data_IF_451603361556
#
_entry.id   IF_451603361556
#
_cell.length_a   1.000
_cell.length_b   1.000
_cell.length_c   1.000
_cell.angle_alpha   90.00
_cell.angle_beta   90.00
_cell.angle_gamma   90.00
#
_symmetry.space_group_name_H-M   'P 1'
#
loop_
_entity.id
_entity.type
_entity.pdbx_description
1 polymer ?
#
# COMPACT_ATOMS: atom_id res chain seq x y z
N UNK A 1 -18.46 2.82 -5.23
CA UNK A 1 -18.46 1.85 -6.34
C UNK A 1 -18.32 0.12 -5.02
N UNK A 2 -18.66 -1.01 -6.01
CA UNK A 2 -18.76 -2.13 -5.68
C UNK A 2 -17.61 -2.89 -5.85
N UNK A 3 -16.64 -3.01 -4.91
CA UNK A 3 -15.50 -3.90 -5.09
C UNK A 3 -16.10 -5.78 -5.37
N UNK A 4 -15.33 -6.45 -6.12
CA UNK A 4 -15.36 -8.10 -6.01
C UNK A 4 -14.29 -8.79 -5.27
N UNK A 5 -14.20 -9.59 -5.08
CA UNK A 5 -13.27 -10.27 -4.26
C UNK A 5 -12.15 -10.23 -5.21
N UNK A 6 -12.58 -10.51 -6.48
CA UNK A 6 -11.11 -10.72 -7.61
C UNK A 6 -10.77 -9.32 -8.00
N UNK A 7 -11.43 -8.21 -7.62
CA UNK A 7 -10.80 -7.03 -7.69
C UNK A 7 -10.08 -6.15 -6.78
N UNK A 8 -10.08 -6.94 -5.57
CA UNK A 8 -9.40 -6.78 -3.98
C UNK A 8 -8.42 -7.36 -4.37
N UNK A 9 -7.72 -8.87 -4.47
CA UNK A 9 -7.17 -9.58 -5.17
C UNK A 9 -5.90 -8.98 -6.24
N UNK A 10 -6.87 -8.62 -7.18
CA UNK A 10 -5.89 -8.00 -8.37
C UNK A 10 -5.51 -6.41 -7.71
N UNK A 11 -5.79 -5.35 -7.02
CA UNK A 11 -5.38 -4.70 -6.31
C UNK A 11 -4.08 -5.17 -5.73
N UNK A 12 -4.06 -5.93 -4.68
CA UNK A 12 -3.19 -6.41 -4.01
C UNK A 12 -1.94 -6.72 -4.33
N UNK A 13 -2.41 -7.59 -5.56
CA UNK A 13 -1.14 -7.87 -6.08
C UNK A 13 -0.64 -6.69 -6.81
N UNK A 14 -1.35 -5.83 -7.62
CA UNK A 14 -1.03 -4.78 -8.24
C UNK A 14 0.08 -3.32 -6.98
N UNK A 15 -0.33 -3.95 -6.22
CA UNK A 15 0.20 -2.21 -4.74
C UNK A 15 1.11 -3.55 -4.10
N UNK A 16 1.53 -4.68 -4.35
CA UNK A 16 2.24 -5.78 -4.05
C UNK A 16 4.04 -4.63 -4.26
N UNK A 17 5.23 -4.38 -3.15
CA UNK A 17 5.99 -4.25 -3.43
C UNK A 17 5.82 -2.70 -4.28
N UNK A 18 5.00 -2.12 -4.22
CA UNK A 18 4.93 -0.46 -4.25
C UNK A 18 5.61 0.02 -3.46
N UNK A 19 5.90 1.50 -3.62
CA UNK A 19 6.74 2.53 -2.77
C UNK A 19 5.49 3.62 -2.66
N UNK A 20 5.07 3.58 -1.36
CA UNK A 20 3.82 5.42 -0.47
C UNK A 20 5.00 6.19 -0.86
N UNK A 21 4.26 6.99 -2.00
CA UNK A 21 5.09 8.21 -1.89
C UNK A 21 4.80 9.68 -1.24
N UNK A 22 3.67 9.76 -1.22
CA UNK A 22 2.47 10.54 0.03
C UNK A 22 1.05 10.09 -0.06
N UNK A 23 0.97 10.17 1.63
CA UNK A 23 -0.96 10.15 1.53
C UNK A 23 -1.45 11.69 2.38
N UNK A 24 -2.49 12.22 1.51
CA UNK A 24 -3.25 13.35 1.85
C UNK A 24 -4.47 13.58 1.71
N UNK A 25 -5.18 14.32 3.03
CA UNK A 25 -6.61 14.21 3.45
C UNK A 25 -6.94 15.64 3.57
N UNK A 26 -8.08 15.77 2.27
CA UNK A 26 -9.01 16.96 2.76
C UNK A 26 -10.41 16.23 3.25
N UNK A 27 -10.03 16.87 5.08
CA UNK A 27 -10.99 16.61 5.99
C UNK A 27 -12.30 17.74 5.67
N UNK A 28 -12.11 18.32 4.94
CA UNK A 28 -13.69 19.20 4.75
C UNK A 28 -14.18 18.77 3.40
N UNK A 29 -13.51 18.26 2.45
CA UNK A 29 -14.15 17.65 1.31
C UNK A 29 -14.03 16.03 1.45
N UNK A 30 -13.56 15.50 2.40
CA UNK A 30 -13.70 14.32 2.64
C UNK A 30 -13.40 13.52 1.57
N UNK A 31 -12.34 13.56 1.03
CA UNK A 31 -11.16 13.13 0.27
C UNK A 31 -9.74 12.88 0.69
N UNK A 32 -9.11 11.16 0.57
CA UNK A 32 -7.71 11.25 0.37
C UNK A 32 -7.17 10.78 -0.73
N UNK A 33 -5.93 11.47 -1.32
CA UNK A 33 -5.33 11.16 -1.99
C UNK A 33 -4.01 10.57 -1.79
N UNK A 34 -3.66 9.45 -2.02
CA UNK A 34 -2.28 8.45 -1.78
C UNK A 34 -1.66 8.41 -3.32
N UNK A 35 -0.34 8.65 -3.27
CA UNK A 35 0.61 8.01 -4.32
C UNK A 35 1.31 7.16 -4.58
N UNK A 36 1.59 6.44 -5.51
CA UNK A 36 2.09 5.18 -5.27
C UNK A 36 3.15 5.32 -6.72
N UNK A 37 4.12 4.57 -6.31
CA UNK A 37 5.12 4.08 -7.50
C UNK A 37 4.57 2.36 -7.52
N UNK A 38 4.26 2.01 -8.64
CA UNK A 38 3.94 0.61 -9.00
C UNK A 38 4.48 -0.17 -9.67
N UNK A 39 4.88 -1.22 -9.31
CA UNK A 39 5.53 -2.31 -10.45
C UNK A 39 4.22 -2.69 -11.44
N UNK A 40 4.44 -2.60 -12.83
CA UNK A 40 4.09 -2.15 -13.41
C UNK A 40 4.79 -2.86 -14.94
N UNK A 41 3.37 -3.46 -16.06
CA UNK A 41 4.57 -3.41 -17.34
C UNK A 41 3.02 -3.51 -18.66
N UNK A 42 3.67 -2.95 -19.32
CA UNK A 42 2.41 -2.80 -20.67
C UNK A 42 2.28 -3.98 -21.20
N UNK A 43 1.53 -4.60 -22.19
CA UNK A 43 1.15 -5.62 -22.91
C UNK A 43 2.24 -5.63 -24.25
N UNK A 44 2.64 -4.27 -24.18
CA UNK A 44 4.16 -4.44 -25.56
C UNK A 44 5.26 -3.19 -25.37
N UNK A 45 6.47 -3.51 -25.16
CA UNK A 45 7.26 -2.41 -25.12
C UNK A 45 7.93 -2.45 -24.05
N UNK A 46 8.82 -1.31 -23.59
CA UNK A 46 9.47 -1.22 -22.27
C UNK A 46 8.81 -0.89 -21.40
N UNK A 47 8.69 -0.77 -19.85
CA UNK A 47 8.41 -0.41 -18.81
C UNK A 47 8.08 1.25 -18.76
N UNK A 48 7.09 1.78 -18.44
CA UNK A 48 6.65 3.23 -18.06
C UNK A 48 8.19 3.75 -17.55
N UNK A 49 8.97 4.92 -17.79
CA UNK A 49 9.71 5.48 -17.24
C UNK A 49 9.44 6.57 -15.63
N UNK A 50 7.86 6.65 -15.63
CA UNK A 50 7.16 6.97 -14.95
C UNK A 50 5.74 6.12 -14.12
N UNK A 51 6.09 5.05 -13.44
CA UNK A 51 5.01 4.62 -12.94
C UNK A 51 4.44 4.85 -11.80
N UNK A 52 4.30 5.82 -11.77
CA UNK A 52 3.46 6.76 -10.63
C UNK A 52 1.49 6.48 -10.24
N UNK A 53 1.00 6.41 -9.45
CA UNK A 53 -0.31 5.99 -9.88
C UNK A 53 -0.73 7.27 -8.09
N UNK A 54 -2.02 7.71 -9.30
CA UNK A 54 -2.65 8.64 -7.90
C UNK A 54 -4.12 7.69 -7.22
N UNK A 55 -4.09 7.66 -6.34
CA UNK A 55 -5.42 6.87 -5.91
C UNK A 55 -5.96 8.27 -5.39
N UNK A 56 -7.28 8.72 -5.86
CA UNK A 56 -7.98 10.06 -5.18
C UNK A 56 -9.67 8.96 -4.67
N UNK A 57 -9.84 8.70 -3.27
CA UNK A 57 -10.85 7.63 -2.58
C UNK A 57 -11.70 9.34 -1.72
N UNK A 58 -13.05 8.49 -2.25
CA UNK A 58 -13.93 9.75 -1.76
C UNK A 58 -15.40 8.95 -1.77
N UNK A 59 -16.32 9.64 -0.57
CA UNK A 59 -16.14 9.58 0.35
C UNK A 59 -15.51 9.07 1.43
N UNK A 60 -14.73 9.67 1.91
CA UNK A 60 -13.82 9.24 3.52
C UNK A 60 -14.75 9.04 4.30
N UNK A 61 -14.43 8.01 5.41
CA UNK A 61 -15.57 8.20 6.53
C UNK A 61 -14.99 7.56 7.73
N UNK A 62 -13.12 7.80 7.79
CA UNK A 62 -12.49 7.31 8.87
C UNK A 62 -11.62 7.26 8.13
N UNK A 63 -10.20 7.80 8.61
CA UNK A 63 -8.82 7.71 9.06
C UNK A 63 -8.19 7.48 10.23
N UNK A 64 -7.25 6.38 10.24
CA UNK A 64 -6.52 6.09 11.33
C UNK A 64 -5.34 5.61 10.98
N UNK A 65 -4.52 6.25 12.09
CA UNK A 65 -2.96 5.72 12.23
C UNK A 65 -2.15 5.61 13.25
N UNK A 66 -1.26 4.69 13.18
CA UNK A 66 -0.21 4.36 14.17
C UNK A 66 0.88 4.43 14.25
N UNK A 67 1.53 5.74 14.51
CA UNK A 67 2.93 5.73 14.29
C UNK A 67 3.69 5.58 15.79
N UNK A 68 4.63 4.56 15.49
CA UNK A 68 5.41 4.13 16.94
C UNK A 68 6.66 4.24 16.83
N UNK A 69 7.57 4.28 18.13
CA UNK A 69 8.93 4.58 17.87
C UNK A 69 9.71 3.37 18.14
N UNK A 70 9.68 2.12 17.39
CA UNK A 70 10.72 0.66 17.65
C UNK A 70 10.39 -0.02 16.85
N UNK A 71 10.15 -1.16 17.34
CA UNK A 71 10.11 -2.34 15.94
C UNK A 71 8.60 -2.37 16.17
N UNK A 72 7.78 -2.80 15.00
CA UNK A 72 6.22 -3.20 14.70
C UNK A 72 5.53 -4.26 15.95
N UNK A 73 6.42 -5.09 16.44
CA UNK A 73 6.15 -6.19 17.12
C UNK A 73 5.80 -6.06 18.45
N UNK A 74 6.58 -4.47 18.65
CA UNK A 74 7.19 -4.21 20.38
C UNK A 74 5.59 -3.28 20.97
N UNK A 75 5.07 -4.01 21.87
CA UNK A 75 3.51 -3.85 22.53
C UNK A 75 3.84 -2.65 23.36
N UNK A 76 5.11 -2.40 23.50
CA UNK A 76 5.16 -0.95 24.47
C UNK A 76 5.65 0.23 23.83
N UNK A 77 5.85 0.10 22.34
CA UNK A 77 6.39 1.08 21.29
C UNK A 77 5.79 2.55 21.55
N UNK A 78 6.57 3.74 22.37
CA UNK A 78 5.74 4.87 22.22
C UNK A 78 4.89 5.66 21.17
N UNK A 79 4.05 5.88 21.15
CA UNK A 79 3.04 6.38 20.13
C UNK A 79 3.50 7.57 19.87
N UNK A 80 3.36 8.47 18.99
CA UNK A 80 3.72 9.51 18.24
C UNK A 80 2.99 10.23 17.98
N UNK A 81 1.82 10.89 18.36
CA UNK A 81 0.85 11.75 18.05
C UNK A 81 1.32 12.58 17.13
N UNK A 82 -0.07 12.99 15.91
CA UNK A 82 0.55 13.90 15.22
C UNK A 82 -1.37 14.27 14.32
N UNK A 83 -1.62 15.63 14.02
CA UNK A 83 -2.46 15.92 13.02
C UNK A 83 -2.98 15.37 11.91
N UNK A 84 -4.06 15.58 11.75
CA UNK A 84 -4.45 15.07 10.12
C UNK A 84 -3.23 15.60 8.88
N UNK A 85 -2.80 16.79 9.27
CA UNK A 85 -2.43 18.38 8.48
C UNK A 85 -1.09 17.60 8.46
N UNK A 86 -0.38 16.92 9.35
CA UNK A 86 0.88 16.48 9.36
C UNK A 86 1.13 14.90 8.80
N UNK A 87 0.33 14.70 8.13
CA UNK A 87 0.34 13.81 7.50
C UNK A 87 1.27 13.37 6.37
N UNK A 88 1.66 14.16 5.50
CA UNK A 88 1.83 13.99 4.52
C UNK A 88 3.62 14.13 4.60
N UNK A 89 3.93 14.28 5.71
CA UNK A 89 5.28 14.84 6.45
C UNK A 89 5.99 13.21 7.48
N UNK A 90 4.72 12.83 7.71
CA UNK A 90 5.08 11.63 8.26
C UNK A 90 5.74 10.65 7.41
N UNK A 91 4.62 10.56 6.79
CA UNK A 91 4.67 9.86 5.30
C UNK A 91 6.23 9.74 4.70
N UNK A 92 6.74 11.06 4.41
CA UNK A 92 7.74 11.37 3.62
C UNK A 92 9.09 11.38 4.36
N UNK A 93 8.93 10.66 6.17
CA UNK A 93 9.66 10.94 6.65
C UNK A 93 9.96 9.12 6.66
N UNK A 94 9.25 8.38 6.40
CA UNK A 94 9.83 6.93 6.53
C UNK A 94 10.65 6.74 4.79
N UNK A 95 11.10 8.05 3.80
CA UNK A 95 11.66 8.20 2.75
C UNK A 95 11.51 7.04 1.65
N UNK A 96 9.70 6.72 1.16
CA UNK A 96 9.40 6.22 0.15
C UNK A 96 10.00 4.37 0.57
N UNK A 97 9.60 3.79 1.50
CA UNK A 97 9.72 2.69 1.42
C UNK A 97 9.17 1.74 0.87
N UNK A 98 9.01 0.41 0.18
CA UNK A 98 7.92 -0.58 -0.41
C UNK A 98 7.38 -1.05 0.92
N UNK A 99 5.86 -1.33 0.29
CA UNK A 99 5.03 -2.18 0.80
C UNK A 99 4.91 -3.51 0.80
N UNK A 100 4.68 -4.21 1.20
CA UNK A 100 4.68 -6.41 1.19
C UNK A 100 3.03 -6.81 2.36
N UNK A 101 3.33 -7.52 1.28
CA UNK A 101 2.06 -8.59 2.10
C UNK A 101 0.79 -9.10 1.39
N UNK A 102 0.98 -8.47 0.39
CA UNK A 102 -0.19 -8.94 -0.89
C UNK A 102 -1.56 -9.09 -0.17
N UNK A 103 -2.02 -8.16 0.74
CA UNK A 103 -3.58 -7.61 1.49
C UNK A 103 -3.33 -6.40 1.97
N UNK A 104 -4.02 -5.60 1.20
CA UNK A 104 -4.39 -4.48 1.48
C UNK A 104 -5.36 -3.63 1.50
N UNK A 105 -5.76 -3.95 0.58
CA UNK A 105 -7.76 -3.89 0.35
C UNK A 105 -8.76 -4.61 1.24
N UNK A 106 -9.75 -4.37 2.32
CA UNK A 106 -10.82 -4.94 3.08
C UNK A 106 -10.16 -5.85 4.20
N UNK A 107 -9.04 -5.89 4.74
CA UNK A 107 -8.54 -6.54 5.19
C UNK A 107 -9.08 -6.69 6.72
N UNK A 108 -9.28 -8.15 7.33
CA UNK A 108 -10.28 -7.99 8.75
C UNK A 108 -9.34 -8.02 10.09
N UNK A 109 -8.45 -6.66 9.77
CA UNK A 109 -7.59 -6.72 11.10
C UNK A 109 -8.34 -5.76 11.88
N UNK A 110 -9.57 -5.89 12.71
CA UNK A 110 -10.08 -5.39 13.74
C UNK A 110 -9.34 -5.20 14.79
N UNK A 111 -8.47 -5.66 15.31
CA UNK A 111 -7.67 -5.44 16.80
C UNK A 111 -6.84 -4.39 16.98
N UNK A 112 -6.27 -3.93 15.91
CA UNK A 112 -5.46 -2.40 15.59
C UNK A 112 -5.97 -1.23 16.02
N UNK A 113 -6.62 -1.17 15.27
CA UNK A 113 -7.93 0.14 15.22
C UNK A 113 -9.10 -0.10 16.07
N UNK A 114 -9.38 -0.89 17.15
CA UNK A 114 -9.73 -0.78 18.35
C UNK A 114 -8.86 -0.24 19.75
N UNK A 115 -7.91 -0.25 19.74
CA UNK A 115 -6.61 0.37 20.31
C UNK A 115 -6.44 1.52 20.36
N UNK A 116 -7.38 2.15 20.77
CA UNK A 116 -7.10 3.92 20.46
C UNK A 116 -6.22 4.15 21.31
N UNK A 117 -5.96 3.72 22.58
CA UNK A 117 -4.35 4.20 22.86
C UNK A 117 -2.88 4.00 22.17
N UNK A 118 -3.29 3.06 21.42
CA UNK A 118 -2.63 2.73 20.28
C UNK A 118 -2.07 4.02 18.63
N UNK A 119 -3.14 4.19 19.21
CA UNK A 119 -3.77 5.98 17.89
C UNK A 119 -2.93 6.81 18.06
N UNK A 120 -2.23 7.47 16.60
CA UNK A 120 -1.54 8.50 16.87
C UNK A 120 -2.59 9.60 15.67
N UNK A 121 -3.59 9.30 15.44
CA UNK A 121 -4.55 10.17 14.94
C UNK A 121 -5.35 9.48 14.43
N UNK A 122 -7.25 9.73 14.68
CA UNK A 122 -8.50 9.16 14.55
C UNK A 122 -8.94 10.01 14.08
N UNK A 123 -9.40 10.40 12.93
CA UNK A 123 -10.44 11.07 12.66
C UNK A 123 -11.68 10.54 11.55
N UNK A 124 -13.08 10.55 12.54
CA UNK A 124 -14.18 9.86 11.67
C UNK A 124 -14.83 10.68 11.35
N UNK A 125 -16.21 10.72 10.20
CA UNK A 125 -17.32 11.21 9.75
C UNK A 125 -18.69 10.57 10.05
N UNK A 126 -19.51 11.14 10.21
CA UNK A 126 -20.85 10.10 10.23
C UNK A 126 -21.61 9.62 9.26
N UNK A 127 -21.23 9.78 8.34
CA UNK A 127 -22.07 9.77 6.84
C UNK A 127 -21.51 8.89 6.05
N UNK A 128 -21.88 7.42 5.74
CA UNK A 128 -20.74 6.95 4.47
C UNK A 128 -19.35 7.10 4.74
N UNK A 129 -18.92 6.52 3.09
CA UNK A 129 -17.20 6.80 3.23
C UNK A 129 -16.44 4.72 4.02
N UNK A 130 -17.50 4.35 4.16
CA UNK A 130 -16.98 3.12 4.81
C UNK A 130 -17.32 1.93 4.80
N UNK A 131 -17.25 1.73 3.30
CA UNK A 131 -17.67 0.55 2.58
C UNK A 131 -16.43 -0.38 2.23
N UNK A 132 -15.78 0.36 2.18
CA UNK A 132 -14.25 -0.35 1.91
C UNK A 132 -12.87 -0.04 2.71
N UNK A 133 -11.89 -0.64 2.91
CA UNK A 133 -10.49 -0.01 3.83
C UNK A 133 -9.50 -0.62 2.32
N UNK A 134 -8.28 0.61 2.92
CA UNK A 134 -7.39 0.77 2.93
C UNK A 134 -6.13 0.48 3.91
N UNK A 135 -5.57 -0.27 4.06
CA UNK A 135 -4.14 -0.18 5.08
C UNK A 135 -2.92 -0.33 4.19
N UNK A 136 -2.05 0.63 4.75
CA UNK A 136 -0.94 0.35 4.50
C UNK A 136 -0.22 0.52 5.73
N UNK A 137 1.45 -0.18 5.13
CA UNK A 137 2.33 0.42 6.33
C UNK A 137 3.88 0.93 5.83
N UNK A 138 4.35 1.52 6.66
CA UNK A 138 5.19 2.07 6.66
C UNK A 138 6.63 1.15 8.01
N UNK A 139 7.65 0.39 7.85
CA UNK A 139 8.59 0.09 8.66
C UNK A 139 10.06 0.99 8.24
N UNK A 140 10.66 1.55 9.26
CA UNK A 140 12.10 1.61 9.53
C UNK A 140 12.30 0.80 10.80
N UNK A 141 13.70 0.79 10.93
CA UNK A 141 14.48 0.06 11.97
C UNK A 141 14.20 0.05 12.94
N UNK A 142 13.79 1.55 13.32
CA UNK A 142 13.17 2.13 14.73
C UNK A 142 12.12 2.89 15.09
N UNK A 143 11.09 2.56 13.89
CA UNK A 143 9.74 3.63 13.64
C UNK A 143 9.07 3.18 12.92
N UNK A 144 7.73 2.64 13.09
CA UNK A 144 6.89 1.83 12.07
C UNK A 144 5.59 2.86 11.93
N UNK A 145 4.81 2.98 11.44
CA UNK A 145 3.72 3.30 11.03
C UNK A 145 2.66 2.15 10.15
N UNK A 146 1.52 2.34 10.89
CA UNK A 146 0.04 1.30 10.24
C UNK A 146 -0.74 2.98 9.85
N UNK A 147 -1.50 2.61 8.89
CA UNK A 147 -3.07 3.66 8.30
C UNK A 147 -3.93 3.18 7.92
N UNK A 148 -5.12 3.08 7.85
CA UNK A 148 -5.76 2.55 7.74
C UNK A 148 -6.98 3.89 7.39
N UNK A 149 -7.48 3.51 6.24
CA UNK A 149 -8.24 4.49 5.44
C UNK A 149 -9.82 4.11 5.18
N UNK A 150 -10.93 4.24 5.31
CA UNK A 150 -11.92 4.11 5.41
C UNK A 150 -12.87 5.01 4.39
N UNK A 151 -13.28 4.34 2.83
CA UNK A 151 -14.02 5.37 1.97
C UNK A 151 -15.42 4.31 1.05
N UNK A 152 -15.71 4.97 0.33
CA UNK A 152 -17.23 4.16 -0.77
C UNK A 152 -16.77 4.44 -2.10
N UNK A 153 -15.30 5.15 -2.59
CA UNK A 153 -15.43 5.15 -3.76
C UNK A 153 -13.66 5.70 -4.09
N UNK A 154 -13.57 5.56 -5.29
CA UNK A 154 -11.49 5.81 -5.55
C UNK A 154 -11.22 6.21 -7.31
N UNK A 155 -10.75 7.11 -7.43
CA UNK A 155 -10.19 6.98 -8.88
C UNK A 155 -8.92 7.15 -9.12
N UNK A 156 -8.17 6.44 -9.93
CA UNK A 156 -6.72 6.02 -10.63
C UNK A 156 -6.40 7.00 -11.54
N UNK A 157 -5.30 7.80 -11.17
CA UNK A 157 -4.65 8.66 -12.05
C UNK A 157 -3.22 8.29 -12.40
N UNK A 158 -2.83 8.39 -13.93
CA UNK A 158 -1.16 8.28 -14.52
C UNK A 158 -0.82 9.67 -13.72
N UNK A 159 0.49 9.80 -13.82
CA UNK A 159 1.38 10.92 -13.73
C UNK A 159 1.02 12.28 -14.90
N UNK A 160 0.30 12.33 -16.11
CA UNK A 160 0.24 13.07 -16.62
C UNK A 160 -1.64 13.60 -16.40
N UNK A 161 -2.20 12.59 -15.18
CA UNK A 161 -3.83 12.95 -14.79
C UNK A 161 -4.84 12.30 -15.46
N UNK A 162 -4.34 11.25 -16.50
CA UNK A 162 -5.24 10.73 -17.22
C UNK A 162 -6.10 9.71 -16.13
N UNK A 163 -6.93 9.61 -16.15
CA UNK A 163 -7.95 8.34 -15.56
C UNK A 163 -6.87 7.33 -16.42
N UNK A 164 -6.95 5.88 -15.06
CA UNK A 164 -6.66 4.74 -15.12
C UNK A 164 -7.81 3.93 -14.71
N UNK A 165 -8.24 2.70 -15.41
CA UNK A 165 -9.12 1.98 -15.38
C UNK A 165 -8.66 1.15 -14.44
N UNK A 166 -9.63 0.40 -13.48
CA UNK A 166 -9.06 -0.54 -12.55
C UNK A 166 -8.61 -1.80 -12.56
N UNK A 167 -9.35 -2.22 -14.20
CA UNK A 167 -8.78 -3.59 -14.68
C UNK A 167 -7.60 -3.39 -15.10
N UNK A 168 -6.96 -2.48 -15.39
CA UNK A 168 -5.45 -1.82 -16.59
C UNK A 168 -4.53 -1.80 -15.46
N UNK A 169 -4.77 -1.39 -14.76
CA UNK A 169 -4.28 -1.55 -13.15
C UNK A 169 -3.90 -2.59 -13.06
N UNK A 170 -5.00 -3.60 -11.94
CA UNK A 170 -5.03 -4.85 -12.20
C UNK A 170 -3.80 -5.48 -12.83
N UNK A 171 -4.36 -5.36 -14.38
CA UNK A 171 -3.37 -6.44 -15.48
C UNK A 171 -1.77 -6.07 -15.55
N UNK A 172 -2.02 -4.81 -15.18
CA UNK A 172 -0.59 -4.34 -15.32
C UNK A 172 -0.21 -4.69 -14.46
N UNK A 173 -0.12 -4.39 -13.02
CA UNK A 173 0.58 -5.35 -12.20
C UNK A 173 1.05 -7.09 -12.25
N UNK A 174 -0.17 -7.36 -12.57
CA UNK A 174 -0.19 -8.83 -12.78
C UNK A 174 0.81 -9.45 -13.66
N UNK A 175 0.72 -8.53 -14.80
CA UNK A 175 1.88 -9.11 -16.38
C UNK A 175 3.43 -8.53 -15.19
N UNK A 176 3.42 -7.48 -14.72
CA UNK A 176 4.88 -7.77 -14.01
C UNK A 176 5.22 -8.48 -13.21
N UNK A 177 4.26 -9.57 -12.13
CA UNK A 177 4.42 -10.00 -11.49
C UNK A 177 4.85 -11.69 -12.13
N UNK A 178 3.90 -11.72 -12.76
CA UNK A 178 4.03 -13.38 -14.16
C UNK A 178 5.78 -12.53 -15.14
N UNK A 179 5.76 -11.79 -15.52
CA UNK A 179 6.97 -11.71 -15.99
C UNK A 179 7.99 -11.70 -14.98
N UNK A 180 8.39 -11.62 -13.58
CA UNK A 180 9.34 -11.51 -12.79
C UNK A 180 9.31 -13.51 -12.78
N UNK A 181 8.12 -14.05 -12.53
CA UNK A 181 8.32 -15.46 -12.46
C UNK A 181 8.43 -16.30 -13.72
N UNK A 182 8.41 -15.71 -14.81
CA UNK A 182 9.13 -16.36 -16.20
C UNK A 182 10.00 -16.09 -16.64
N UNK A 183 11.01 -15.00 -15.92
CA UNK A 183 12.37 -14.37 -16.25
C UNK A 183 12.20 -13.23 -17.33
N UNK A 184 11.14 -12.45 -17.52
CA UNK A 184 11.20 -11.40 -18.59
C UNK A 184 11.98 -10.25 -18.27
N UNK A 185 12.89 -9.86 -19.00
CA UNK A 185 13.90 -9.53 -18.60
C UNK A 185 13.75 -8.07 -18.54
N UNK A 186 12.68 -7.51 -18.28
CA UNK A 186 11.61 -6.00 -18.69
C UNK A 186 11.66 -5.86 -16.70
N UNK A 187 11.30 -6.76 -16.26
CA UNK A 187 11.42 -6.98 -14.85
C UNK A 187 12.73 -7.17 -13.91
N UNK A 188 13.70 -6.61 -13.96
CA UNK A 188 15.72 -6.90 -13.94
C UNK A 188 15.66 -5.48 -13.11
N UNK A 189 16.56 -5.34 -12.14
CA UNK A 189 16.86 -3.79 -11.59
C UNK A 189 16.20 -3.53 -10.30
N UNK A 190 15.23 -4.33 -9.90
CA UNK A 190 14.26 -3.97 -9.11
C UNK A 190 14.97 -4.50 -7.35
N UNK A 191 15.58 -5.51 -7.62
CA UNK A 191 16.09 -6.37 -6.20
C UNK A 191 15.22 -6.96 -5.86
N UNK A 192 14.32 -7.78 -6.24
CA UNK A 192 13.06 -8.77 -6.62
C UNK A 192 13.53 -9.97 -6.96
N UNK A 193 13.79 -11.13 -6.78
CA UNK A 193 14.09 -12.50 -6.94
C UNK A 193 12.90 -13.11 -6.43
N UNK A 194 12.29 -13.95 -7.49
CA UNK A 194 11.45 -14.99 -7.39
C UNK A 194 11.97 -16.19 -6.11
N UNK A 195 11.68 -16.29 -5.29
CA UNK A 195 11.46 -17.67 -4.40
C UNK A 195 11.88 -18.91 -5.25
N UNK A 196 13.19 -18.71 -5.81
CA UNK A 196 12.69 -20.55 -6.47
C UNK A 196 12.76 -21.61 -5.53
N UNK A 197 12.16 -22.84 -5.68
CA UNK A 197 11.65 -23.85 -5.00
C UNK A 197 12.67 -24.83 -4.89
N UNK A 198 14.29 -24.12 -4.96
CA UNK A 198 15.53 -24.89 -4.77
C UNK A 198 16.83 -24.30 -3.48
N UNK A 199 16.13 -24.47 -2.00
CA UNK A 199 17.22 -25.04 -0.99
C UNK A 199 16.90 -26.15 -0.53
N UNK A 200 16.31 -27.07 -1.18
CA UNK A 200 17.13 -28.77 -0.29
C UNK A 200 18.36 -28.64 0.24
N UNK A 201 18.79 -28.61 1.58
CA UNK A 201 20.06 -28.51 2.28
C UNK A 201 21.16 -28.96 1.45
N UNK A 202 22.37 -28.69 1.42
CA UNK A 202 23.78 -29.48 0.87
C UNK A 202 23.79 -30.88 1.71
N UNK A 203 24.03 -31.85 0.86
CA UNK A 203 24.29 -32.94 1.56
C UNK A 203 25.15 -32.92 2.68
N UNK A 204 25.24 -33.26 4.19
CA UNK A 204 26.35 -33.25 4.99
C UNK A 204 27.42 -34.49 4.07
N UNK A 205 28.45 -34.12 3.98
CA UNK A 205 29.53 -35.16 3.29
C UNK A 205 29.98 -35.07 5.16
N UNK A 206 29.63 -36.57 5.94
CA UNK A 206 30.97 -37.34 7.18
C UNK A 206 31.50 -38.47 6.29
N UNK A 207 32.47 -38.50 6.27
CA UNK A 207 33.64 -39.56 6.16
C UNK A 207 33.48 -40.52 6.70
#
# INVERSE_FOLDING_TARGET
>A
MKLTQEDIEGLDVALNEATVLGFEVSAQDRVAAATFEVLTLPEQGNPPSDSRVLFLFAPIGRIAASFRLGRWDDGTAPVVPFSIDQLPGVVQDFGGQPIYGWEFFDIQQKNLWQQTERLSLDCSWEAGGKSHTLTLFQGGYNKHLDICLWFDDFIIYDPKGHEIELANLIAAGKRWWDGLYSGDPRTDGHGILPLTKTSAAPPHSCG
#
